data_IF_600919409254
#
_entry.id   IF_600919409254
#
_cell.length_a   1.000
_cell.length_b   1.000
_cell.length_c   1.000
_cell.angle_alpha   90.00
_cell.angle_beta   90.00
_cell.angle_gamma   90.00
#
_symmetry.space_group_name_H-M   'P 1'
#
loop_
_entity.id
_entity.type
_entity.pdbx_description
1 polymer ?
#
# COMPACT_ATOMS: atom_id res chain seq x y z
N UNK A 1 -15.97 3.54 -9.04
CA UNK A 1 -14.81 3.95 -9.62
C UNK A 1 -14.45 4.71 -10.89
N UNK A 2 -12.90 5.50 -10.80
CA UNK A 2 -12.83 5.93 -11.59
C UNK A 2 -12.25 5.24 -12.93
N UNK A 3 -12.58 5.80 -14.17
CA UNK A 3 -12.91 4.89 -15.84
C UNK A 3 -11.45 4.59 -16.06
N UNK A 4 -10.83 5.77 -15.79
CA UNK A 4 -9.09 5.37 -16.26
C UNK A 4 -8.82 3.75 -15.41
N UNK A 5 -9.04 3.65 -13.65
CA UNK A 5 -8.92 2.41 -12.83
C UNK A 5 -9.24 1.03 -13.78
N UNK A 6 -10.66 1.64 -14.48
CA UNK A 6 -11.27 0.33 -14.71
C UNK A 6 -10.35 -0.02 -15.86
N UNK A 7 -9.96 0.49 -16.95
CA UNK A 7 -9.22 0.26 -18.09
C UNK A 7 -7.86 -0.29 -18.02
N UNK A 8 -7.14 0.02 -16.62
CA UNK A 8 -6.00 -0.57 -16.30
C UNK A 8 -6.28 -2.13 -15.52
N UNK A 9 -7.58 -2.41 -15.04
CA UNK A 9 -7.79 -3.41 -14.73
C UNK A 9 -7.82 -4.45 -15.61
N UNK A 10 -8.60 -3.96 -16.55
CA UNK A 10 -8.90 -4.67 -17.82
C UNK A 10 -7.53 -5.56 -18.74
N UNK A 11 -6.57 -4.45 -18.67
CA UNK A 11 -5.26 -5.10 -18.95
C UNK A 11 -4.66 -6.03 -18.45
N UNK A 12 -5.31 -5.50 -16.37
CA UNK A 12 -4.23 -6.97 -15.81
C UNK A 12 -5.33 -8.09 -16.19
N UNK A 13 -6.48 -8.57 -16.23
CA UNK A 13 -7.42 -9.65 -17.00
C UNK A 13 -6.59 -10.05 -17.97
N UNK A 14 -6.22 -9.32 -18.93
CA UNK A 14 -5.72 -9.46 -20.45
C UNK A 14 -4.62 -10.48 -19.94
N UNK A 15 -3.68 -9.93 -19.65
CA UNK A 15 -2.36 -10.06 -18.89
C UNK A 15 -2.26 -11.55 -18.52
N UNK A 16 -2.95 -11.49 -17.57
CA UNK A 16 -2.94 -13.39 -16.18
C UNK A 16 -3.72 -14.16 -17.70
N UNK A 17 -4.24 -13.57 -18.96
CA UNK A 17 -4.66 -15.03 -19.49
C UNK A 17 -3.58 -15.13 -20.70
N UNK A 18 -2.67 -14.07 -20.83
CA UNK A 18 -1.33 -13.87 -21.56
C UNK A 18 -0.29 -14.93 -20.67
N UNK A 19 -0.24 -14.56 -19.35
CA UNK A 19 0.12 -15.50 -18.38
C UNK A 19 -0.10 -16.56 -18.50
N UNK A 20 -0.97 -17.35 -18.06
CA UNK A 20 -1.66 -18.46 -18.14
C UNK A 20 -1.30 -19.23 -19.37
N UNK A 21 -1.28 -18.67 -20.06
CA UNK A 21 -0.56 -18.82 -22.04
C UNK A 21 0.80 -19.97 -22.17
N UNK A 22 1.62 -18.75 -21.53
CA UNK A 22 2.72 -18.53 -21.28
C UNK A 22 3.04 -19.98 -20.69
N UNK A 23 2.65 -19.87 -19.41
CA UNK A 23 3.12 -21.16 -18.25
C UNK A 23 2.61 -22.43 -18.83
N UNK A 24 1.19 -22.41 -19.59
CA UNK A 24 1.47 -23.52 -20.41
C UNK A 24 2.19 -24.33 -21.70
N UNK A 25 3.09 -23.07 -22.21
CA UNK A 25 4.33 -23.39 -23.11
C UNK A 25 5.27 -24.43 -22.44
N UNK A 26 5.21 -26.04 -22.61
CA UNK A 26 6.32 -26.78 -22.46
C UNK A 26 7.91 -25.96 -22.88
N UNK A 27 8.57 -25.07 -23.64
CA UNK A 27 9.45 -24.21 -23.52
C UNK A 27 9.67 -23.40 -22.62
N UNK A 28 8.45 -22.82 -22.60
CA UNK A 28 9.41 -21.97 -20.79
C UNK A 28 9.50 -23.23 -19.44
N UNK A 29 8.20 -24.05 -19.63
CA UNK A 29 8.97 -25.33 -18.45
C UNK A 29 10.14 -26.05 -18.16
N UNK A 30 10.95 -24.98 -19.67
CA UNK A 30 12.25 -25.78 -19.55
C UNK A 30 13.71 -24.30 -18.85
N UNK A 31 12.73 -23.29 -19.14
CA UNK A 31 13.42 -22.09 -18.38
C UNK A 31 13.42 -22.40 -17.21
N UNK A 32 13.85 -22.63 -16.15
CA UNK A 32 13.73 -22.43 -14.81
C UNK A 32 13.81 -21.09 -14.35
N UNK A 33 14.30 -19.82 -15.01
CA UNK A 33 14.94 -18.28 -14.64
C UNK A 33 13.45 -17.94 -15.34
N UNK A 34 12.93 -18.12 -16.53
CA UNK A 34 11.49 -17.31 -17.12
C UNK A 34 10.78 -18.29 -16.32
N UNK A 35 10.49 -19.15 -16.48
CA UNK A 35 9.46 -19.84 -15.49
C UNK A 35 8.86 -19.39 -13.77
N UNK A 36 9.83 -18.99 -13.34
CA UNK A 36 9.96 -18.26 -12.05
C UNK A 36 9.50 -16.82 -12.02
N UNK A 37 10.05 -16.00 -12.84
CA UNK A 37 9.69 -14.67 -13.36
C UNK A 37 7.94 -14.44 -13.19
N UNK A 38 7.94 -15.68 -14.63
CA UNK A 38 6.27 -15.38 -14.90
C UNK A 38 5.48 -15.95 -13.72
N UNK A 39 5.76 -17.12 -13.34
CA UNK A 39 5.03 -17.50 -11.91
C UNK A 39 4.76 -16.22 -10.95
N UNK A 40 5.70 -15.63 -10.65
CA UNK A 40 6.03 -14.74 -9.69
C UNK A 40 4.71 -13.40 -10.09
N UNK A 41 4.98 -13.18 -11.11
CA UNK A 41 4.25 -11.85 -12.09
C UNK A 41 2.61 -12.42 -12.39
N UNK A 42 2.67 -13.92 -12.29
CA UNK A 42 1.33 -14.56 -12.10
C UNK A 42 0.47 -14.38 -10.83
N UNK A 43 1.39 -14.73 -9.87
CA UNK A 43 0.58 -14.79 -8.52
C UNK A 43 0.02 -13.00 -8.61
N UNK A 44 0.88 -11.95 -8.61
CA UNK A 44 0.74 -10.74 -8.23
C UNK A 44 -0.63 -10.54 -9.41
N UNK A 45 -0.60 -10.63 -10.20
CA UNK A 45 -1.32 -10.39 -11.25
C UNK A 45 -3.18 -11.42 -11.21
N UNK A 46 -2.81 -12.38 -10.46
CA UNK A 46 -4.24 -13.39 -10.47
C UNK A 46 -4.16 -12.33 -9.16
N UNK A 47 -4.00 -12.35 -7.98
CA UNK A 47 -4.30 -11.37 -6.68
C UNK A 47 -4.98 -10.68 -7.01
N UNK A 48 -4.82 -9.08 -8.04
CA UNK A 48 -5.39 -8.27 -8.84
C UNK A 48 -6.86 -8.52 -9.41
N UNK A 49 -6.63 -9.65 -10.58
CA UNK A 49 -7.74 -10.20 -11.10
C UNK A 49 -9.04 -10.60 -9.98
N UNK A 50 -8.34 -11.30 -9.31
CA UNK A 50 -9.92 -12.07 -8.09
C UNK A 50 -10.54 -11.17 -7.72
N UNK A 51 -9.64 -10.21 -6.88
CA UNK A 51 -10.59 -8.97 -6.50
C UNK A 51 -11.25 -7.93 -7.13
N UNK A 52 -11.15 -7.84 -8.19
CA UNK A 52 -11.72 -7.16 -9.26
C UNK A 52 -12.82 -7.92 -9.85
N UNK A 53 -12.49 -9.70 -9.81
CA UNK A 53 -13.78 -10.17 -10.62
C UNK A 53 -14.78 -10.05 -8.80
N UNK A 54 -14.33 -10.20 -7.62
CA UNK A 54 -15.20 -9.91 -6.82
C UNK A 54 -16.00 -9.06 -6.58
N UNK A 55 -15.50 -7.67 -6.88
CA UNK A 55 -16.31 -6.44 -7.28
C UNK A 55 -17.24 -6.47 -8.31
N UNK A 56 -16.57 -6.75 -9.29
CA UNK A 56 -17.88 -6.94 -10.47
C UNK A 56 -18.83 -7.84 -10.29
N UNK A 57 -19.17 -9.11 -9.11
CA UNK A 57 -19.65 -9.85 -8.49
C UNK A 57 -20.97 -8.74 -7.28
N UNK A 58 -20.27 -8.25 -6.85
CA UNK A 58 -21.09 -7.83 -5.80
C UNK A 58 -21.45 -6.46 -6.74
N UNK A 59 -21.18 -5.73 -7.61
CA UNK A 59 -21.71 -5.14 -8.45
C UNK A 59 -23.30 -5.73 -8.80
N UNK A 60 -23.31 -6.68 -9.55
CA UNK A 60 -24.60 -8.05 -9.95
C UNK A 60 -25.62 -8.13 -8.72
N UNK A 61 -24.43 -8.38 -7.30
CA UNK A 61 -25.89 -8.76 -6.46
C UNK A 61 -26.22 -7.46 -5.79
N UNK A 62 -25.88 -6.17 -6.08
CA UNK A 62 -26.41 -4.82 -5.55
C UNK A 62 -27.86 -5.01 -6.79
N UNK A 63 -27.33 -5.41 -8.16
CA UNK A 63 -28.36 -5.12 -9.22
C UNK A 63 -29.55 -5.81 -8.72
N UNK A 64 -28.75 -6.93 -8.50
CA UNK A 64 -30.39 -8.15 -8.09
C UNK A 64 -30.81 -7.74 -6.90
N UNK A 65 -30.19 -7.20 -5.93
CA UNK A 65 -31.28 -6.58 -4.75
C UNK A 65 -31.70 -5.74 -5.25
N UNK A 66 -31.81 -4.53 -6.25
CA UNK A 66 -32.47 -3.80 -6.23
C UNK A 66 -33.73 -3.83 -7.38
N UNK A 67 -33.54 -5.06 -8.32
CA UNK A 67 -34.62 -5.95 -8.83
C UNK A 67 -35.88 -6.47 -7.77
N UNK A 68 -35.02 -7.22 -6.78
CA UNK A 68 -35.90 -7.68 -5.65
C UNK A 68 -36.60 -6.79 -4.32
N UNK A 69 -36.11 -5.43 -4.58
CA UNK A 69 -36.70 -4.51 -4.36
C UNK A 69 -38.21 -4.21 -4.17
N UNK A 70 -38.08 -4.38 -5.69
CA UNK A 70 -39.76 -3.83 -6.15
C UNK A 70 -41.03 -4.80 -5.61
N UNK A 71 -40.51 -6.00 -5.03
CA UNK A 71 -41.68 -6.94 -4.40
C UNK A 71 -41.63 -6.35 -2.90
N UNK A 72 -42.90 -5.91 -2.19
CA UNK A 72 -42.84 -5.43 -0.96
C UNK A 72 -42.47 -6.38 0.51
N UNK A 73 -42.57 -7.80 -0.30
CA UNK A 73 -42.21 -8.64 0.83
C UNK A 73 -40.91 -9.21 1.02
N UNK A 74 -40.15 -9.07 -0.18
CA UNK A 74 -38.43 -9.05 -0.32
C UNK A 74 -37.49 -7.95 -0.19
N UNK A 75 -38.73 -6.44 0.08
CA UNK A 75 -37.91 -5.26 0.47
C UNK A 75 -36.99 -5.24 1.39
N UNK A 76 -37.28 -5.66 2.52
CA UNK A 76 -36.55 -6.09 3.60
C UNK A 76 -35.17 -6.63 3.98
N UNK A 77 -35.23 -7.57 3.22
CA UNK A 77 -33.87 -8.85 2.98
C UNK A 77 -32.97 -7.77 1.49
N UNK A 78 -33.87 -7.47 0.88
CA UNK A 78 -33.22 -6.56 -0.39
C UNK A 78 -32.58 -5.81 0.37
N UNK A 79 -32.96 -4.91 0.72
CA UNK A 79 -32.29 -3.58 1.62
C UNK A 79 -30.87 -3.93 2.62
N UNK A 80 -30.96 -5.48 3.33
CA UNK A 80 -29.89 -5.61 3.87
C UNK A 80 -28.80 -6.39 3.29
N UNK A 81 -29.45 -7.02 1.57
CA UNK A 81 -28.36 -7.19 0.78
C UNK A 81 -27.35 -6.21 0.07
N UNK A 82 -28.52 -5.51 -0.25
CA UNK A 82 -27.85 -4.07 -0.96
C UNK A 82 -26.63 -3.07 -0.27
N UNK A 83 -27.19 -3.25 1.35
CA UNK A 83 -26.05 -2.57 2.28
C UNK A 83 -24.77 -3.46 2.41
N UNK A 84 -25.11 -4.54 2.27
CA UNK A 84 -23.91 -5.50 2.51
C UNK A 84 -22.63 -5.33 1.32
N UNK A 85 -23.31 -5.94 0.25
CA UNK A 85 -23.02 -5.37 -1.23
C UNK A 85 -22.19 -4.29 -1.46
N UNK A 86 -22.82 -2.97 -1.20
CA UNK A 86 -22.45 -1.83 -1.23
C UNK A 86 -21.13 -1.38 -0.30
N UNK A 87 -21.53 -2.08 1.16
CA UNK A 87 -20.27 -2.08 2.33
C UNK A 87 -18.76 -2.71 1.44
N UNK A 88 -19.24 -3.77 1.20
CA UNK A 88 -17.59 -4.64 0.44
C UNK A 88 -17.87 -3.68 -1.07
N UNK A 89 -18.13 -3.58 -1.54
CA UNK A 89 -17.81 -2.34 -2.50
C UNK A 89 -16.85 -1.51 -2.60
N UNK A 90 -17.01 -0.93 -1.59
CA UNK A 90 -16.16 0.46 -1.01
C UNK A 90 -14.89 -0.36 -0.59
N UNK A 91 -14.78 -1.05 0.18
CA UNK A 91 -13.82 -1.74 0.52
C UNK A 91 -12.92 -2.75 -0.33
N UNK A 92 -13.79 -3.11 -1.74
CA UNK A 92 -12.48 -3.85 -2.61
C UNK A 92 -12.75 -2.38 -3.54
N UNK A 93 -12.92 -1.34 -3.53
CA UNK A 93 -12.69 -0.18 -4.37
C UNK A 93 -11.40 0.08 -3.91
N UNK A 94 -11.48 0.29 -2.79
CA UNK A 94 -10.16 1.00 -2.25
C UNK A 94 -8.70 -0.37 -1.92
N UNK A 95 -9.59 -1.16 -1.47
CA UNK A 95 -8.30 -2.37 -1.87
C UNK A 95 -7.63 -2.16 -2.95
N UNK A 96 -8.24 -2.27 -4.38
CA UNK A 96 -8.06 -2.19 -5.42
C UNK A 96 -7.14 -0.71 -6.28
N UNK A 97 -7.53 0.31 -5.57
CA UNK A 97 -6.87 1.50 -5.73
C UNK A 97 -5.35 1.29 -4.62
N UNK A 98 -5.46 0.62 -3.84
CA UNK A 98 -3.90 0.46 -2.88
C UNK A 98 -3.46 -0.54 -4.13
N UNK A 99 -3.81 -1.31 -4.37
CA UNK A 99 -3.17 -2.17 -5.79
C UNK A 99 -2.80 -2.24 -6.58
N UNK A 100 -3.19 -1.30 -7.41
CA UNK A 100 -2.88 -0.45 -8.30
C UNK A 100 -1.77 0.85 -8.61
N UNK A 101 -1.50 1.34 -7.14
CA UNK A 101 -0.82 2.21 -7.19
C UNK A 101 0.61 1.51 -7.26
N UNK A 102 1.28 2.19 -8.54
CA UNK A 102 3.07 1.28 -8.55
C UNK A 102 3.69 1.10 -7.12
N UNK A 103 4.02 0.15 -6.64
CA UNK A 103 5.07 -0.07 -5.43
C UNK A 103 6.29 1.02 -5.43
N UNK A 104 6.55 1.87 -5.12
CA UNK A 104 7.66 2.58 -5.10
C UNK A 104 9.10 1.57 -5.02
N UNK A 105 10.05 1.65 -5.88
CA UNK A 105 11.53 0.50 -5.11
C UNK A 105 11.94 0.62 -3.82
N UNK A 106 11.46 2.61 -3.67
CA UNK A 106 12.07 3.09 -2.27
C UNK A 106 11.29 2.83 -1.32
N UNK A 107 9.88 2.30 -1.43
CA UNK A 107 8.87 1.51 -0.55
C UNK A 107 9.26 0.85 0.87
N UNK A 108 10.10 -0.24 0.06
CA UNK A 108 11.00 -1.01 0.67
C UNK A 108 12.08 -0.72 1.59
N UNK A 109 12.43 0.41 1.24
CA UNK A 109 13.55 0.65 1.58
C UNK A 109 13.79 1.71 3.42
N UNK A 110 14.57 1.29 4.22
CA UNK A 110 14.99 1.96 5.58
C UNK A 110 15.14 3.29 5.06
N UNK A 111 14.76 4.72 5.48
CA UNK A 111 14.70 6.18 5.61
C UNK A 111 15.30 6.37 6.59
N UNK A 112 16.26 7.36 6.46
CA UNK A 112 17.06 8.19 7.72
C UNK A 112 16.16 9.62 7.48
N UNK A 113 15.50 9.72 8.92
CA UNK A 113 14.90 10.97 9.35
C UNK A 113 15.93 11.99 10.14
N UNK A 114 16.01 13.10 9.08
CA UNK A 114 16.88 14.07 10.11
C UNK A 114 15.93 15.49 10.29
N UNK A 115 15.83 15.88 11.63
CA UNK A 115 15.60 16.79 12.68
C UNK A 115 16.05 17.89 12.84
N UNK A 116 15.79 19.05 12.09
CA UNK A 116 16.37 20.11 12.09
C UNK A 116 15.91 21.91 13.08
N UNK A 117 16.42 21.99 13.93
CA UNK A 117 16.06 23.48 14.75
C UNK A 117 15.77 24.25 13.58
N UNK A 118 14.46 25.18 12.85
CA UNK A 118 14.29 26.17 12.44
C UNK A 118 14.68 27.45 12.71
N UNK A 119 13.88 28.75 12.85
CA UNK A 119 14.45 29.74 13.28
C UNK A 119 13.22 30.09 14.24
N UNK A 120 13.86 30.66 15.59
CA UNK A 120 12.96 30.62 16.85
C UNK A 120 14.02 30.05 17.98
N UNK A 121 15.17 29.84 17.73
CA UNK A 121 15.94 30.19 19.54
C UNK A 121 15.55 28.32 19.87
N UNK A 122 15.19 28.45 20.93
CA UNK A 122 14.76 27.28 22.35
C UNK A 122 13.92 26.66 22.01
N UNK A 123 12.81 27.54 21.73
CA UNK A 123 11.68 26.83 21.18
C UNK A 123 11.70 26.12 19.70
N UNK A 124 12.25 26.19 18.92
CA UNK A 124 12.21 25.33 17.71
C UNK A 124 13.28 24.35 18.28
N UNK A 125 14.15 24.27 19.36
CA UNK A 125 14.58 23.05 19.93
C UNK A 125 14.02 22.26 20.73
N UNK A 126 12.92 22.94 21.46
CA UNK A 126 12.46 22.08 22.14
C UNK A 126 11.19 21.30 20.96
N UNK A 127 10.73 21.98 20.13
CA UNK A 127 9.63 21.30 19.22
C UNK A 127 10.69 20.13 18.24
N UNK A 128 11.24 20.26 17.50
CA UNK A 128 12.54 19.37 17.44
C UNK A 128 12.55 18.18 18.01
N UNK A 129 13.00 18.25 19.43
CA UNK A 129 12.77 17.28 20.04
C UNK A 129 10.97 16.68 20.10
N UNK A 130 10.42 16.90 20.26
CA UNK A 130 8.90 16.79 20.42
C UNK A 130 8.65 15.99 19.35
N UNK A 131 8.76 16.83 17.89
CA UNK A 131 8.75 15.60 16.75
C UNK A 131 9.65 14.29 16.54
N UNK A 132 10.89 14.63 17.25
CA UNK A 132 11.76 13.22 17.49
C UNK A 132 10.83 12.29 18.30
N UNK A 133 10.11 12.57 19.52
CA UNK A 133 9.57 12.04 20.77
C UNK A 133 8.06 11.16 19.57
N UNK A 134 7.47 11.74 18.83
CA UNK A 134 6.31 11.17 18.07
C UNK A 134 6.64 10.92 16.89
N UNK A 135 7.75 10.91 16.56
CA UNK A 135 8.02 9.91 15.24
C UNK A 135 8.84 8.63 15.58
N UNK A 136 9.63 8.48 16.88
CA UNK A 136 9.88 7.58 17.36
C UNK A 136 8.47 6.23 18.12
N UNK A 137 7.56 6.94 18.55
CA UNK A 137 6.51 6.42 19.30
C UNK A 137 5.80 5.46 18.15
N UNK A 138 5.34 6.59 17.05
CA UNK A 138 5.12 5.70 16.15
C UNK A 138 5.52 4.96 15.22
N UNK A 139 6.88 4.62 15.17
CA UNK A 139 7.93 3.94 14.68
C UNK A 139 7.61 2.68 15.62
N UNK A 140 7.64 2.54 16.81
CA UNK A 140 7.44 1.68 17.88
C UNK A 140 6.46 1.02 17.72
N UNK A 141 5.08 1.58 17.29
CA UNK A 141 3.48 0.72 16.73
C UNK A 141 3.96 0.15 16.30
N UNK A 142 4.23 1.03 14.79
CA UNK A 142 3.95 0.13 13.22
C UNK A 142 4.95 -1.17 12.97
N UNK A 143 6.21 -0.67 13.72
CA UNK A 143 7.49 -1.76 13.15
C UNK A 143 7.42 -2.50 14.15
N UNK A 144 6.71 -2.87 14.92
CA UNK A 144 7.92 -3.64 16.36
C UNK A 144 9.13 -3.32 16.22
N UNK A 145 9.63 -3.47 18.21
CA UNK A 145 10.47 -2.80 18.63
C UNK A 145 12.22 -2.93 18.08
N UNK A 146 11.85 -3.86 16.62
CA UNK A 146 13.19 -4.66 16.48
C UNK A 146 14.76 -3.10 15.79
N UNK A 147 14.72 -2.38 15.31
CA UNK A 147 15.26 -1.67 14.63
C UNK A 147 15.40 -0.50 14.82
N UNK A 148 14.49 0.37 16.31
CA UNK A 148 14.70 1.50 16.94
C UNK A 148 15.99 1.79 17.04
N UNK A 149 16.97 2.49 16.45
CA UNK A 149 18.65 2.82 17.48
C UNK A 149 18.60 4.22 17.98
N UNK A 150 18.41 4.25 19.13
CA UNK A 150 18.51 5.36 19.99
C UNK A 150 19.86 5.95 20.25
N UNK A 151 19.70 7.16 19.36
CA UNK A 151 20.70 7.95 19.81
C UNK A 151 20.44 9.25 19.18
N UNK A 152 19.83 10.13 19.76
CA UNK A 152 19.61 11.61 19.24
C UNK A 152 20.85 12.49 20.18
N UNK A 153 21.78 13.34 19.72
CA UNK A 153 22.81 13.87 20.10
C UNK A 153 22.19 15.14 20.02
N UNK A 154 21.23 15.87 20.73
CA UNK A 154 21.48 17.40 20.58
C UNK A 154 22.80 18.54 21.11
N UNK A 155 24.12 18.84 19.94
CA UNK A 155 24.64 18.73 20.24
C UNK A 155 24.75 20.32 19.86
N UNK A 156 24.01 21.68 21.11
CA UNK A 156 24.29 22.77 21.05
C UNK A 156 25.71 23.19 20.66
N UNK A 157 25.82 24.36 19.34
CA UNK A 157 27.41 24.31 19.75
C UNK A 157 27.06 25.57 18.88
N UNK A 158 26.62 26.91 19.81
CA UNK A 158 26.84 28.25 19.14
C UNK A 158 27.66 28.74 19.08
N UNK A 159 28.78 28.27 18.37
CA UNK A 159 29.74 29.25 17.44
C UNK A 159 30.23 28.89 16.13
N UNK A 160 30.50 30.04 15.54
CA UNK A 160 31.09 30.05 14.33
C UNK A 160 32.45 29.53 14.39
N UNK A 161 33.04 28.74 13.29
CA UNK A 161 33.86 28.29 12.05
C UNK A 161 34.23 26.27 12.24
N UNK A 162 34.42 26.32 10.91
CA UNK A 162 34.62 24.98 10.37
C UNK A 162 33.45 24.12 9.93
N UNK A 163 33.00 23.52 8.46
CA UNK A 163 32.29 22.70 8.55
C UNK A 163 33.84 21.24 8.61
N UNK A 164 33.22 20.75 9.64
CA UNK A 164 34.01 18.95 9.60
C UNK A 164 32.90 18.12 9.34
N UNK A 165 32.65 17.00 8.31
CA UNK A 165 31.92 16.20 8.45
C UNK A 165 32.09 15.04 9.06
N UNK A 166 31.68 15.47 10.86
CA UNK A 166 31.57 14.47 11.67
C UNK A 166 30.28 13.38 12.19
N UNK A 167 30.55 12.34 11.06
CA UNK A 167 29.73 11.12 11.24
C UNK A 167 27.85 11.21 11.40
N UNK A 168 28.06 10.96 10.05
CA UNK A 168 26.12 10.62 10.09
C UNK A 168 25.75 9.46 11.18
N UNK A 169 24.82 9.84 12.41
CA UNK A 169 24.39 8.43 12.77
C UNK A 169 23.74 7.55 12.23
N UNK A 170 23.49 6.58 12.02
CA UNK A 170 23.10 5.76 11.58
C UNK A 170 21.69 4.96 11.93
N UNK A 171 20.60 5.17 11.56
CA UNK A 171 19.47 4.79 11.66
C UNK A 171 18.84 4.05 10.65
N UNK A 172 18.97 2.41 10.95
CA UNK A 172 18.40 1.61 9.75
C UNK A 172 17.03 1.24 10.21
N UNK A 173 16.31 1.40 9.45
CA UNK A 173 14.67 1.06 9.79
C UNK A 173 14.07 -0.28 8.68
N UNK A 174 15.03 -1.47 9.34
CA UNK A 174 14.66 -2.69 8.47
C UNK A 174 13.21 -3.49 8.57
#
# INVERSE_FOLDING_TARGET
MKPALRLQLDRYVRRLAELDSLLADPAVMRDAGGFRALSREHVEVSGIVERQRRHAQRERDLAAAAEMASDPELAAMAAEEAASAQAELDRLATELQRLLLPRDPDDARSVFLEIRAGTGGDESALFAGDLLRMYTRYAERKAGASSCCRRATASWAATRRSWRASRATRCSVT
#
